data_IF_033325560637
#
_entry.id   IF_033325560637
#
_cell.length_a   1.000
_cell.length_b   1.000
_cell.length_c   1.000
_cell.angle_alpha   90.00
_cell.angle_beta   90.00
_cell.angle_gamma   90.00
#
_symmetry.space_group_name_H-M   'P 1'
#
loop_
_entity.id
_entity.type
_entity.pdbx_description
1 polymer ?
#
# COMPACT_ATOMS: atom_id res chain seq x y z
N UNK A 1 36.51 -28.02 4.90
CA UNK A 1 37.09 -28.30 6.35
C UNK A 1 37.39 -29.89 6.75
N UNK A 2 36.51 -30.06 6.85
CA UNK A 2 36.17 -31.59 7.36
C UNK A 2 37.57 -32.85 6.30
N UNK A 3 36.79 -32.40 4.91
CA UNK A 3 37.89 -33.04 3.94
C UNK A 3 39.82 -32.66 4.10
N UNK A 4 40.01 -31.86 4.43
CA UNK A 4 41.13 -31.56 5.03
C UNK A 4 41.76 -32.29 6.20
N UNK A 5 40.80 -32.22 7.41
CA UNK A 5 40.88 -32.62 8.31
C UNK A 5 41.31 -34.30 8.31
N UNK A 6 40.25 -34.90 7.77
CA UNK A 6 40.41 -36.61 7.05
C UNK A 6 41.98 -36.57 6.15
N UNK A 7 42.16 -36.20 5.25
CA UNK A 7 43.23 -35.78 4.55
C UNK A 7 44.55 -36.17 5.35
N UNK A 8 44.91 -35.02 6.30
CA UNK A 8 45.48 -34.28 7.15
C UNK A 8 45.37 -36.13 8.49
N UNK A 9 44.51 -36.57 8.71
CA UNK A 9 44.90 -38.12 9.83
C UNK A 9 45.43 -38.97 8.70
N UNK A 10 44.76 -39.14 7.58
CA UNK A 10 45.80 -40.49 6.80
C UNK A 10 47.02 -40.18 6.64
N UNK A 11 47.35 -38.84 6.20
CA UNK A 11 49.14 -38.82 6.46
C UNK A 11 49.47 -38.88 7.68
N UNK A 12 49.26 -38.43 9.18
CA UNK A 12 50.06 -38.60 10.26
C UNK A 12 49.55 -40.00 10.60
N UNK A 13 48.28 -40.39 10.34
CA UNK A 13 48.46 -42.50 10.40
C UNK A 13 49.07 -43.41 9.75
N UNK A 14 49.88 -42.62 7.96
CA UNK A 14 50.95 -43.33 7.11
C UNK A 14 51.87 -43.11 7.90
N UNK A 15 52.30 -42.11 9.22
CA UNK A 15 53.51 -41.98 9.59
C UNK A 15 53.99 -42.87 10.81
N UNK A 16 53.00 -43.35 11.27
CA UNK A 16 52.80 -44.19 12.40
C UNK A 16 53.12 -45.60 12.00
N UNK A 17 52.95 -46.29 10.69
CA UNK A 17 53.12 -47.48 10.38
C UNK A 17 54.51 -48.27 10.35
N UNK A 18 54.97 -48.88 10.40
CA UNK A 18 56.23 -49.61 11.31
C UNK A 18 57.15 -49.75 10.30
N UNK A 19 58.39 -49.86 9.97
CA UNK A 19 59.79 -50.12 8.52
C UNK A 19 59.52 -51.71 8.35
N UNK A 20 59.18 -52.56 9.00
CA UNK A 20 59.92 -53.20 9.21
C UNK A 20 59.51 -54.61 8.18
N UNK A 21 58.47 -54.70 7.29
CA UNK A 21 58.42 -55.29 6.04
C UNK A 21 57.81 -54.31 4.91
N UNK A 22 58.34 -54.86 3.63
CA UNK A 22 58.48 -54.54 2.17
C UNK A 22 57.27 -54.15 1.90
N UNK A 23 56.08 -54.75 2.08
CA UNK A 23 54.53 -54.45 1.84
C UNK A 23 54.15 -53.41 2.63
N UNK A 24 54.62 -53.32 3.13
CA UNK A 24 54.16 -52.03 4.19
C UNK A 24 54.63 -50.85 3.93
N UNK A 25 55.69 -50.90 3.16
CA UNK A 25 56.34 -49.37 2.73
C UNK A 25 55.45 -49.28 1.38
N UNK A 26 55.09 -50.02 0.36
CA UNK A 26 54.26 -49.75 -0.36
C UNK A 26 52.82 -48.82 -0.40
N UNK A 27 52.52 -49.62 0.73
CA UNK A 27 51.00 -49.36 1.67
C UNK A 27 50.96 -47.95 1.70
N UNK A 28 52.43 -47.80 2.70
CA UNK A 28 52.62 -46.29 3.05
C UNK A 28 52.32 -45.33 2.33
N UNK A 29 53.32 -45.89 0.93
CA UNK A 29 53.73 -44.72 0.09
C UNK A 29 51.88 -44.35 -0.73
N UNK A 30 50.98 -44.99 -0.76
CA UNK A 30 49.64 -45.08 -1.23
C UNK A 30 49.20 -44.32 -0.36
N UNK A 31 48.56 -44.46 0.65
CA UNK A 31 47.99 -44.20 1.64
C UNK A 31 48.53 -42.27 2.18
N UNK A 32 49.86 -42.38 1.96
CA UNK A 32 50.25 -41.02 1.75
C UNK A 32 49.56 -40.15 0.68
N UNK A 33 49.85 -40.79 -0.46
CA UNK A 33 49.68 -40.12 -1.52
C UNK A 33 48.29 -40.16 -1.87
N UNK A 34 47.02 -40.94 -1.15
CA UNK A 34 46.05 -40.92 -0.73
C UNK A 34 45.18 -39.89 0.06
N UNK A 35 45.69 -39.36 0.88
CA UNK A 35 46.07 -38.97 1.93
C UNK A 35 46.44 -37.07 1.62
N UNK A 36 47.33 -36.92 0.34
CA UNK A 36 47.61 -35.23 0.01
C UNK A 36 46.62 -35.54 -0.87
N UNK A 37 46.02 -36.70 -1.79
CA UNK A 37 44.64 -36.05 -3.04
C UNK A 37 43.75 -36.16 -2.20
N UNK A 38 43.23 -36.51 -0.82
CA UNK A 38 42.39 -35.99 -0.59
C UNK A 38 42.14 -34.74 0.25
N UNK A 39 43.68 -34.20 1.00
CA UNK A 39 43.53 -32.47 1.14
C UNK A 39 43.49 -31.41 0.03
N UNK A 40 44.01 -32.00 -0.95
CA UNK A 40 44.49 -31.06 -2.03
C UNK A 40 42.56 -31.26 -2.75
N UNK A 41 41.74 -31.97 -2.78
CA UNK A 41 40.43 -32.04 -3.05
C UNK A 41 39.55 -31.06 -2.20
N UNK A 42 40.11 -31.38 -1.07
CA UNK A 42 39.39 -30.30 0.59
C UNK A 42 39.95 -29.12 0.16
N UNK A 43 40.81 -28.59 0.01
CA UNK A 43 41.24 -27.31 -0.53
C UNK A 43 40.47 -26.72 -1.45
N UNK A 44 40.60 -27.77 -2.66
CA UNK A 44 39.81 -27.00 -4.31
C UNK A 44 38.08 -27.28 -3.52
N UNK A 45 37.59 -27.95 -3.11
CA UNK A 45 36.29 -27.92 -2.26
C UNK A 45 35.70 -26.30 -1.80
N UNK A 46 36.48 -26.05 -0.89
CA UNK A 46 36.81 -25.34 0.21
C UNK A 46 36.67 -23.90 -0.85
N UNK A 47 37.68 -23.64 -2.01
CA UNK A 47 37.83 -22.67 -2.58
C UNK A 47 36.41 -22.27 -3.38
N UNK A 48 35.83 -23.07 -3.82
CA UNK A 48 34.56 -22.87 -4.06
C UNK A 48 33.03 -22.47 -3.16
N UNK A 49 32.67 -21.15 -3.27
CA UNK A 49 31.97 -20.68 -2.91
C UNK A 49 30.86 -20.46 -3.74
N UNK A 50 29.36 -20.85 -3.45
CA UNK A 50 27.56 -19.97 -3.84
C UNK A 50 27.32 -19.40 -3.19
N UNK A 51 27.01 -17.95 -4.05
CA UNK A 51 26.25 -17.03 -3.34
C UNK A 51 24.60 -17.66 -4.30
N UNK A 52 23.84 -17.08 -3.29
CA UNK A 52 22.35 -17.44 -3.88
C UNK A 52 21.80 -15.98 -4.32
N UNK A 53 20.88 -16.22 -5.24
CA UNK A 53 20.34 -15.02 -6.20
C UNK A 53 19.73 -13.83 -5.29
N UNK A 54 19.69 -12.90 -5.22
CA UNK A 54 19.54 -11.87 -4.60
C UNK A 54 20.04 -11.63 -2.97
N UNK A 55 20.79 -12.44 -3.31
CA UNK A 55 22.25 -12.32 -1.69
C UNK A 55 23.67 -11.96 -2.88
N UNK A 56 24.80 -10.86 -1.53
CA UNK A 56 25.85 -11.13 -1.67
C UNK A 56 26.87 -11.18 -0.59
N UNK A 57 28.00 -11.67 -0.92
CA UNK A 57 29.12 -12.31 -0.46
C UNK A 57 29.76 -11.15 0.46
N UNK A 58 29.96 -10.75 1.49
CA UNK A 58 31.18 -9.83 2.08
C UNK A 58 32.08 -10.72 2.75
N UNK A 59 33.41 -10.57 2.42
CA UNK A 59 34.41 -11.31 2.56
C UNK A 59 34.76 -10.39 3.74
N UNK A 60 35.81 -11.63 4.72
CA UNK A 60 36.12 -11.37 5.99
C UNK A 60 37.32 -12.20 6.15
N UNK A 61 38.42 -11.60 6.41
CA UNK A 61 40.11 -12.26 6.53
C UNK A 61 40.39 -12.06 8.00
N UNK A 62 40.15 -12.69 8.53
CA UNK A 62 40.59 -12.70 10.30
C UNK A 62 40.02 -11.76 11.01
N UNK A 63 38.31 -11.30 10.72
CA UNK A 63 38.10 -10.14 11.24
C UNK A 63 37.97 -8.57 10.00
N UNK A 64 38.58 -8.50 9.57
CA UNK A 64 39.34 -7.73 8.54
C UNK A 64 38.41 -8.06 7.12
N UNK A 65 36.93 -6.89 7.16
CA UNK A 65 35.78 -6.91 6.60
C UNK A 65 36.59 -6.49 4.84
N UNK A 66 36.60 -7.10 3.71
CA UNK A 66 37.09 -6.13 1.98
C UNK A 66 36.11 -5.98 1.81
N UNK A 67 36.54 -4.75 0.95
CA UNK A 67 35.28 -3.74 0.56
C UNK A 67 35.10 -4.99 -1.08
N UNK A 68 35.30 -5.54 -1.42
CA UNK A 68 35.35 -7.06 -2.52
C UNK A 68 34.13 -7.64 -2.14
N UNK A 69 32.83 -7.21 -2.63
CA UNK A 69 32.06 -8.57 -2.80
C UNK A 69 31.72 -9.77 -3.53
N UNK A 70 31.62 -10.63 -3.29
CA UNK A 70 31.29 -11.55 -4.32
C UNK A 70 29.75 -11.56 -4.67
N UNK A 71 29.51 -11.34 -6.48
CA UNK A 71 28.09 -11.54 -6.24
C UNK A 71 27.27 -12.82 -6.57
N UNK A 72 25.81 -12.74 -6.66
CA UNK A 72 25.23 -14.20 -6.76
C UNK A 72 26.10 -15.40 -8.45
N UNK A 73 25.71 -16.49 -7.90
CA UNK A 73 26.62 -17.57 -8.34
C UNK A 73 27.69 -17.82 -7.99
N UNK A 74 28.95 -19.19 -8.46
CA UNK A 74 30.27 -19.36 -7.99
C UNK A 74 31.31 -18.66 -8.15
N UNK A 75 31.43 -17.93 -7.05
CA UNK A 75 32.91 -17.90 -6.34
C UNK A 75 34.03 -18.18 -6.02
N UNK A 76 35.32 -18.22 -6.73
CA UNK A 76 36.38 -18.73 -6.30
C UNK A 76 36.99 -17.63 -5.47
N UNK A 77 37.22 -17.85 -4.32
CA UNK A 77 37.62 -17.01 -3.08
C UNK A 77 38.59 -18.27 -2.38
N UNK A 78 39.60 -17.15 -1.10
CA UNK A 78 40.45 -18.07 -0.68
C UNK A 78 40.17 -18.63 0.52
N UNK A 79 40.07 -20.12 0.83
CA UNK A 79 39.89 -20.83 1.50
C UNK A 79 39.47 -20.32 2.98
N UNK A 80 40.55 -19.69 3.24
CA UNK A 80 40.70 -19.02 4.40
C UNK A 80 40.00 -18.03 5.34
N UNK A 81 39.05 -17.27 4.16
CA UNK A 81 38.16 -16.34 3.97
C UNK A 81 36.80 -16.80 4.45
N UNK A 82 36.51 -15.54 5.55
CA UNK A 82 34.97 -16.00 6.17
C UNK A 82 33.74 -15.51 5.54
N UNK A 83 32.90 -15.60 4.79
CA UNK A 83 31.67 -15.10 3.89
C UNK A 83 30.25 -15.13 4.73
N UNK A 84 30.31 -13.73 4.76
CA UNK A 84 29.02 -13.51 5.38
C UNK A 84 27.91 -12.89 4.04
N UNK A 85 26.99 -13.65 3.97
CA UNK A 85 25.60 -13.63 3.10
C UNK A 85 24.64 -12.28 3.41
N UNK A 86 24.54 -11.11 2.87
CA UNK A 86 23.74 -10.38 2.94
C UNK A 86 22.64 -9.94 2.01
N UNK A 87 21.53 -9.62 2.20
CA UNK A 87 20.47 -9.88 1.33
C UNK A 87 20.25 -8.53 0.66
N UNK A 88 20.31 -8.85 -0.54
CA UNK A 88 19.85 -6.89 -0.84
C UNK A 88 18.78 -6.81 -1.63
N UNK A 89 17.54 -8.25 -1.58
CA UNK A 89 16.36 -7.62 -1.62
C UNK A 89 15.28 -6.91 -1.20
N UNK A 90 14.46 -6.32 -1.48
CA UNK A 90 13.74 -5.58 -0.65
C UNK A 90 12.81 -7.05 0.60
N UNK A 91 13.67 -5.76 1.67
CA UNK A 91 13.02 -6.35 2.95
C UNK A 91 11.88 -5.48 3.55
N UNK A 92 11.33 -6.08 4.16
CA UNK A 92 10.38 -5.39 5.34
C UNK A 92 10.55 -5.22 6.67
N UNK A 93 10.18 -4.49 6.93
CA UNK A 93 10.01 -4.01 9.06
C UNK A 93 8.47 -3.43 9.13
N UNK A 94 8.21 -4.64 10.00
CA UNK A 94 6.58 -3.60 10.52
C UNK A 94 6.61 -3.60 11.75
N UNK A 95 6.35 -2.35 12.50
CA UNK A 95 6.08 -1.88 13.91
C UNK A 95 4.84 -1.91 14.24
N UNK A 96 3.93 -2.75 14.58
CA UNK A 96 2.70 -2.67 14.83
C UNK A 96 2.35 -3.55 16.18
N UNK A 97 1.42 -2.45 17.15
CA UNK A 97 1.14 -2.97 17.82
C UNK A 97 -0.18 -4.19 18.71
N UNK A 98 -0.63 -4.66 17.12
CA UNK A 98 -1.30 -5.72 17.18
C UNK A 98 -0.29 -6.73 17.17
N UNK A 99 -0.87 -8.07 17.70
CA UNK A 99 0.06 -9.58 17.95
C UNK A 99 0.15 -9.72 16.69
N UNK A 100 0.69 -10.87 16.36
CA UNK A 100 1.01 -11.54 15.25
C UNK A 100 1.27 -10.70 13.72
N UNK A 101 1.00 -9.47 13.89
CA UNK A 101 1.42 -8.22 12.97
C UNK A 101 2.73 -7.91 12.51
N UNK A 102 3.52 -7.69 13.52
CA UNK A 102 4.75 -7.04 13.56
C UNK A 102 5.96 -7.91 13.90
N UNK A 103 7.28 -7.17 13.24
CA UNK A 103 8.27 -8.10 12.83
C UNK A 103 8.60 -8.57 14.36
N UNK A 104 8.24 -8.22 15.63
CA UNK A 104 8.97 -8.28 16.93
C UNK A 104 7.29 -8.67 18.03
N UNK A 105 7.51 -10.00 18.25
CA UNK A 105 6.87 -10.76 19.42
C UNK A 105 6.43 -9.13 20.74
N UNK A 106 5.16 -9.20 20.41
CA UNK A 106 4.65 -8.12 21.43
C UNK A 106 4.19 -6.52 20.77
N UNK A 107 4.05 -5.26 21.34
CA UNK A 107 4.19 -4.03 20.93
C UNK A 107 4.73 -3.28 20.82
N UNK A 108 5.02 -3.69 19.46
CA UNK A 108 6.34 -2.59 18.69
C UNK A 108 5.64 -1.06 17.88
N UNK A 109 4.42 -0.74 18.53
CA UNK A 109 4.04 0.02 17.98
C UNK A 109 4.70 1.29 17.80
N UNK A 110 4.38 2.58 17.35
CA UNK A 110 5.32 4.13 17.71
C UNK A 110 4.13 4.92 18.41
N UNK A 111 4.43 5.27 19.66
CA UNK A 111 3.52 6.08 20.32
C UNK A 111 4.29 7.27 19.84
N UNK A 112 3.50 8.10 19.97
CA UNK A 112 3.75 9.86 19.25
C UNK A 112 3.33 10.98 20.05
N UNK A 113 3.27 12.24 20.01
CA UNK A 113 2.50 13.28 20.45
C UNK A 113 2.18 14.07 19.19
N UNK A 114 0.73 14.53 19.03
CA UNK A 114 0.60 15.19 17.78
C UNK A 114 0.95 16.33 18.28
N UNK A 115 0.84 17.83 17.60
CA UNK A 115 0.43 19.34 17.39
C UNK A 115 -0.49 19.47 18.82
N UNK A 116 -1.38 19.26 19.04
CA UNK A 116 -2.29 19.11 19.83
C UNK A 116 -1.94 18.96 21.44
N UNK A 117 -0.73 17.78 21.31
CA UNK A 117 -0.54 17.38 22.88
C UNK A 117 -1.49 15.84 22.90
N UNK A 118 -1.55 15.27 22.19
CA UNK A 118 -2.60 14.09 22.24
C UNK A 118 -1.67 12.80 22.29
N UNK A 119 -1.46 11.66 22.60
CA UNK A 119 -0.28 10.74 21.88
C UNK A 119 -1.38 9.47 21.34
N UNK A 120 -0.60 9.85 20.20
CA UNK A 120 -1.28 8.42 18.71
C UNK A 120 -0.24 7.30 18.46
N UNK A 121 -0.78 6.20 17.84
CA UNK A 121 -0.54 5.15 18.19
C UNK A 121 -0.07 5.09 16.66
N UNK A 122 0.50 4.62 16.11
CA UNK A 122 1.06 4.44 14.85
C UNK A 122 1.58 3.01 14.57
N UNK A 123 0.87 2.51 13.91
CA UNK A 123 1.69 1.01 12.84
C UNK A 123 2.25 1.35 11.42
N UNK A 124 2.90 0.89 10.75
CA UNK A 124 3.93 1.11 10.16
C UNK A 124 4.73 0.16 9.10
N UNK A 125 4.77 -0.11 7.88
CA UNK A 125 5.93 -0.85 7.36
C UNK A 125 6.26 -0.61 6.43
N UNK A 126 8.09 -0.54 7.21
CA UNK A 126 8.90 0.49 5.97
C UNK A 126 9.45 -0.99 5.14
N UNK A 127 9.63 -0.45 3.92
CA UNK A 127 9.83 -1.41 2.87
C UNK A 127 11.89 -0.86 2.38
N UNK A 128 12.45 -1.73 2.56
CA UNK A 128 13.97 -1.06 2.31
C UNK A 128 14.67 -2.26 1.36
N UNK A 129 15.98 -1.77 1.20
CA UNK A 129 16.89 -2.56 0.65
C UNK A 129 18.60 -2.28 1.20
N UNK A 130 19.43 -3.02 0.96
CA UNK A 130 20.51 -2.85 1.06
C UNK A 130 21.15 -2.23 -0.24
N UNK A 131 22.44 -1.36 -0.26
CA UNK A 131 22.85 -1.24 -1.37
C UNK A 131 24.18 -1.87 -1.44
N UNK A 132 24.26 -2.93 -2.51
CA UNK A 132 25.17 -3.53 -2.82
C UNK A 132 26.94 -3.03 -2.85
N UNK A 133 27.69 -2.13 -2.78
CA UNK A 133 28.57 -1.93 -3.00
C UNK A 133 28.55 -1.27 -1.35
N UNK A 134 27.65 -0.93 -0.78
CA UNK A 134 27.84 -0.44 0.70
C UNK A 134 27.81 -1.87 1.94
N UNK A 135 27.19 -2.61 1.63
CA UNK A 135 26.84 -3.57 2.23
C UNK A 135 28.63 -3.90 3.52
N UNK A 136 29.26 -3.77 2.25
CA UNK A 136 31.07 -4.04 3.01
C UNK A 136 30.87 -2.66 4.67
N UNK A 137 30.81 -2.11 4.26
CA UNK A 137 30.70 -0.79 5.15
C UNK A 137 29.60 -0.96 6.33
N UNK A 138 28.36 -1.48 5.59
CA UNK A 138 27.15 -1.60 6.99
C UNK A 138 27.84 -2.66 7.71
N UNK A 139 28.38 -3.78 7.41
CA UNK A 139 28.94 -5.09 8.05
C UNK A 139 29.82 -4.44 8.76
N UNK A 140 30.96 -3.61 8.73
CA UNK A 140 31.92 -3.08 9.19
C UNK A 140 31.29 -2.21 10.54
N UNK A 141 30.48 -1.66 10.27
CA UNK A 141 29.92 -0.65 11.00
C UNK A 141 28.93 -0.88 11.93
N UNK A 142 27.83 -1.90 12.08
CA UNK A 142 26.69 -2.20 12.44
C UNK A 142 27.01 -3.48 12.74
N UNK A 143 27.45 -4.72 11.61
CA UNK A 143 26.99 -5.95 11.51
C UNK A 143 26.02 -6.33 10.41
N UNK A 144 25.53 -7.21 10.81
CA UNK A 144 24.07 -8.09 10.27
C UNK A 144 22.72 -7.65 10.94
N UNK A 145 22.30 -7.13 11.80
CA UNK A 145 21.96 -6.22 12.90
C UNK A 145 20.98 -5.32 12.21
N UNK A 146 21.61 -4.81 11.03
CA UNK A 146 21.56 -3.13 10.80
C UNK A 146 19.77 -2.80 10.79
N UNK A 147 18.95 -3.56 11.09
CA UNK A 147 17.56 -3.85 11.12
C UNK A 147 17.27 -3.46 12.51
N UNK A 148 17.80 -3.87 13.32
CA UNK A 148 17.54 -3.72 14.73
C UNK A 148 18.21 -2.46 14.98
N UNK A 149 19.60 -2.08 14.81
CA UNK A 149 20.51 -1.00 15.13
C UNK A 149 19.73 0.13 14.46
N UNK A 150 19.64 -0.06 13.39
CA UNK A 150 19.01 1.19 11.90
C UNK A 150 18.35 1.69 11.78
N UNK A 151 17.41 0.26 10.83
CA UNK A 151 16.25 0.56 10.42
C UNK A 151 14.98 1.23 11.42
N UNK A 152 15.23 0.05 12.48
CA UNK A 152 13.88 0.19 13.63
C UNK A 152 14.08 1.84 14.34
N UNK A 153 15.33 2.11 14.76
CA UNK A 153 15.63 3.27 15.92
C UNK A 153 15.48 4.37 15.04
N UNK A 154 16.33 4.81 13.92
CA UNK A 154 15.81 5.88 12.77
C UNK A 154 14.90 5.93 12.71
N UNK A 155 13.72 5.24 12.00
CA UNK A 155 12.44 5.19 11.63
C UNK A 155 11.32 5.90 12.61
N UNK A 156 11.59 5.20 13.82
CA UNK A 156 10.48 5.45 15.42
C UNK A 156 11.20 6.99 15.88
N UNK A 157 12.35 7.46 15.15
CA UNK A 157 12.88 8.83 15.68
C UNK A 157 12.24 9.84 15.06
N UNK A 158 12.37 9.24 13.02
CA UNK A 158 11.92 10.57 12.37
C UNK A 158 10.56 10.71 12.49
N UNK A 159 9.73 9.36 12.81
CA UNK A 159 7.92 9.59 12.53
C UNK A 159 8.18 10.40 13.82
N UNK A 160 8.41 10.17 15.08
CA UNK A 160 8.47 11.33 16.36
C UNK A 160 8.46 12.94 16.21
N UNK A 161 9.71 13.11 15.42
CA UNK A 161 9.96 14.20 15.21
C UNK A 161 9.10 15.11 14.01
N UNK A 162 8.37 14.19 13.26
CA UNK A 162 7.44 15.25 11.83
C UNK A 162 6.15 14.81 12.76
N UNK A 163 6.04 13.93 13.49
CA UNK A 163 4.33 13.96 14.30
C UNK A 163 4.09 15.28 15.07
N UNK A 164 4.99 16.13 15.78
CA UNK A 164 4.71 17.19 16.35
C UNK A 164 4.62 18.52 15.54
N UNK A 165 4.22 18.09 14.11
CA UNK A 165 3.90 19.42 13.10
C UNK A 165 2.59 19.01 12.45
N UNK A 166 1.70 18.09 13.14
CA UNK A 166 0.30 17.35 12.51
C UNK A 166 -0.82 17.05 14.11
N UNK A 167 -1.90 17.85 13.84
CA UNK A 167 -2.52 17.13 15.01
C UNK A 167 -3.27 16.16 14.99
N UNK A 168 -3.83 15.60 15.58
CA UNK A 168 -4.56 14.39 15.50
C UNK A 168 -5.63 13.97 14.41
N UNK A 169 -6.52 15.13 14.02
CA UNK A 169 -7.37 14.92 13.09
C UNK A 169 -6.53 14.78 11.87
N UNK A 170 -5.62 15.72 11.78
CA UNK A 170 -4.38 15.81 10.65
C UNK A 170 -3.76 14.05 9.99
N UNK A 171 -3.68 13.75 11.05
CA UNK A 171 -2.68 12.15 11.17
C UNK A 171 -3.90 11.34 10.71
N UNK A 172 -5.12 11.49 11.07
CA UNK A 172 -6.28 10.13 11.12
C UNK A 172 -7.15 10.90 10.03
N UNK A 173 -6.78 11.87 9.11
CA UNK A 173 -8.01 12.07 7.79
C UNK A 173 -7.23 12.78 7.02
N UNK A 174 -6.89 13.71 7.21
CA UNK A 174 -6.96 15.38 6.42
C UNK A 174 -5.59 14.84 5.79
N UNK A 175 -4.59 14.80 6.30
CA UNK A 175 -2.89 15.23 5.90
C UNK A 175 -2.36 13.98 5.93
N UNK A 176 -2.81 12.84 5.95
CA UNK A 176 -2.31 11.60 6.16
C UNK A 176 -0.69 11.42 4.84
N UNK A 177 -1.34 11.61 3.79
CA UNK A 177 -0.89 11.27 2.59
C UNK A 177 0.58 12.25 2.97
N UNK A 178 -0.14 13.87 3.20
CA UNK A 178 1.58 14.68 3.60
C UNK A 178 2.67 14.30 4.31
N UNK A 179 1.84 14.16 5.87
CA UNK A 179 2.85 13.22 6.79
C UNK A 179 3.37 11.88 6.10
N UNK A 180 2.77 11.20 5.26
CA UNK A 180 3.54 10.17 4.88
C UNK A 180 4.92 10.41 3.92
N UNK A 181 4.46 11.47 3.22
CA UNK A 181 5.60 11.86 2.44
C UNK A 181 6.39 12.61 2.98
N UNK A 182 6.28 13.31 3.88
CA UNK A 182 7.14 14.04 5.05
C UNK A 182 8.10 13.17 5.46
N UNK A 183 7.75 12.36 6.04
CA UNK A 183 8.61 11.34 7.13
C UNK A 183 9.49 9.95 5.85
N UNK A 184 8.88 9.96 4.78
CA UNK A 184 9.27 9.00 3.27
C UNK A 184 10.77 10.37 3.24
N UNK A 185 10.70 11.32 2.75
CA UNK A 185 11.34 12.23 2.71
C UNK A 185 12.76 11.95 3.94
N UNK A 186 12.22 12.43 5.16
CA UNK A 186 13.32 12.47 5.97
C UNK A 186 13.97 11.16 6.71
N UNK A 187 13.63 9.80 5.98
CA UNK A 187 13.99 8.59 6.57
C UNK A 187 15.17 8.82 5.67
N UNK A 188 14.73 8.30 3.68
CA UNK A 188 15.54 8.09 2.96
C UNK A 188 16.85 8.88 2.85
N UNK A 189 16.98 10.01 2.98
CA UNK A 189 18.54 11.05 3.60
C UNK A 189 18.87 10.19 4.53
N UNK A 190 18.36 9.89 5.43
CA UNK A 190 19.22 8.93 6.74
C UNK A 190 19.62 7.43 6.14
N UNK A 191 18.56 6.62 5.27
CA UNK A 191 18.77 5.37 4.98
C UNK A 191 19.97 5.38 4.00
N UNK A 192 19.97 6.47 3.05
CA UNK A 192 21.08 6.64 2.10
C UNK A 192 22.54 6.55 2.43
N UNK A 193 23.18 7.83 3.57
CA UNK A 193 23.98 7.65 3.99
C UNK A 193 24.44 6.91 5.02
N UNK A 194 23.52 5.80 5.03
CA UNK A 194 24.15 4.84 5.73
C UNK A 194 24.19 3.05 4.89
N UNK A 195 23.75 3.82 3.52
CA UNK A 195 23.93 2.49 2.43
C UNK A 195 22.58 1.91 2.75
N UNK A 196 21.47 2.17 2.54
CA UNK A 196 20.40 1.62 2.59
C UNK A 196 19.65 2.82 1.68
N UNK A 197 18.72 1.78 1.13
CA UNK A 197 17.81 2.54 0.00
C UNK A 197 16.28 2.27 0.79
N UNK A 198 15.64 3.53 0.61
CA UNK A 198 14.32 3.07 1.52
C UNK A 198 12.84 3.02 0.01
N UNK A 199 12.75 1.87 -0.42
CA UNK A 199 11.52 2.12 -1.57
C UNK A 199 10.32 2.62 -0.98
N UNK A 200 9.72 2.07 0.15
CA UNK A 200 8.50 2.47 0.75
C UNK A 200 7.84 2.08 1.75
N UNK A 201 7.75 3.75 2.25
CA UNK A 201 6.78 3.53 3.79
C UNK A 201 5.56 3.15 4.11
N UNK A 202 4.65 3.00 4.66
CA UNK A 202 3.64 2.44 4.61
C UNK A 202 3.10 2.39 6.03
N UNK A 203 2.42 3.69 5.98
CA UNK A 203 1.43 4.10 7.36
C UNK A 203 0.24 2.85 7.13
N UNK A 204 0.12 1.92 7.87
CA UNK A 204 -0.89 1.10 7.92
C UNK A 204 -2.49 1.38 8.80
N UNK A 205 -2.41 1.95 10.06
CA UNK A 205 -2.92 2.27 11.44
C UNK A 205 -2.53 3.66 11.73
N UNK A 206 -3.49 4.53 11.96
CA UNK A 206 -3.53 5.43 13.09
C UNK A 206 -4.48 5.49 14.43
N UNK A 207 -4.04 4.92 15.20
CA UNK A 207 -4.83 4.63 16.69
C UNK A 207 -5.18 5.84 17.84
N UNK A 208 -5.93 6.45 17.51
CA UNK A 208 -6.60 7.65 18.82
C UNK A 208 -7.21 6.80 20.18
N UNK A 209 -7.11 7.77 20.96
CA UNK A 209 -7.58 7.50 22.52
C UNK A 209 -9.06 7.82 22.03
N UNK A 210 -9.72 6.76 22.52
CA UNK A 210 -11.21 6.29 22.18
C UNK A 210 -11.96 7.66 22.91
N UNK A 211 -11.74 8.39 23.56
CA UNK A 211 -12.70 9.68 23.73
C UNK A 211 -12.70 10.59 22.91
N UNK A 212 -10.99 10.56 22.10
CA UNK A 212 -10.54 12.21 21.22
C UNK A 212 -11.10 11.17 20.02
N UNK A 213 -11.42 10.15 19.67
CA UNK A 213 -11.65 9.50 18.46
C UNK A 213 -12.97 9.60 18.67
N UNK A 214 -14.02 9.32 18.97
CA UNK A 214 -15.31 9.76 19.65
C UNK A 214 -16.05 11.32 19.06
N UNK A 215 -15.32 12.15 19.67
CA UNK A 215 -15.39 13.30 20.11
C UNK A 215 -14.83 13.80 18.54
N UNK A 216 -13.61 13.14 17.69
CA UNK A 216 -13.46 13.88 16.28
C UNK A 216 -14.71 13.43 15.02
N UNK A 217 -15.07 11.82 15.91
CA UNK A 217 -16.39 11.16 14.61
C UNK A 217 -17.56 12.24 14.85
N UNK A 218 -17.83 12.76 15.75
CA UNK A 218 -18.82 13.68 16.03
C UNK A 218 -18.85 15.06 15.07
N UNK A 219 -17.72 15.56 15.64
CA UNK A 219 -17.10 17.12 14.77
C UNK A 219 -17.64 16.61 13.26
N UNK A 220 -16.79 15.46 12.82
CA UNK A 220 -16.89 14.93 11.47
C UNK A 220 -18.54 14.70 10.67
N UNK A 221 -18.99 14.06 11.92
CA UNK A 221 -20.26 14.14 11.25
C UNK A 221 -21.19 15.40 11.36
N UNK A 222 -21.01 16.26 12.22
CA UNK A 222 -21.45 17.58 12.57
C UNK A 222 -21.03 18.35 11.12
N UNK A 223 -19.99 18.66 10.34
CA UNK A 223 -19.51 19.21 9.22
C UNK A 223 -20.56 18.58 8.29
N UNK A 224 -20.17 17.18 8.23
CA UNK A 224 -20.95 16.91 6.95
C UNK A 224 -22.52 16.56 7.05
N UNK A 225 -22.91 17.15 7.90
CA UNK A 225 -24.33 17.34 8.62
C UNK A 225 -24.49 18.70 8.15
N UNK A 226 -23.98 19.66 8.12
CA UNK A 226 -23.73 20.44 7.54
C UNK A 226 -23.87 21.40 6.24
N UNK A 227 -22.48 20.87 5.63
CA UNK A 227 -22.63 20.45 4.51
C UNK A 227 -23.73 20.14 3.69
N UNK A 228 -24.10 18.99 3.82
CA UNK A 228 -25.52 18.32 3.98
C UNK A 228 -26.43 19.16 3.72
N UNK A 229 -26.51 20.13 4.40
CA UNK A 229 -27.62 21.28 4.52
C UNK A 229 -27.42 22.31 3.10
N UNK A 230 -26.09 22.59 3.24
CA UNK A 230 -25.78 23.60 2.20
C UNK A 230 -26.54 22.92 1.02
N UNK A 231 -26.39 22.09 0.72
CA UNK A 231 -26.65 20.88 -0.78
C UNK A 231 -27.76 21.28 -0.99
N UNK A 232 -28.36 20.86 -0.24
CA UNK A 232 -29.85 21.13 0.10
C UNK A 232 -30.95 22.00 -0.01
N UNK A 233 -29.90 23.23 0.54
CA UNK A 233 -30.48 24.47 0.63
C UNK A 233 -30.16 24.96 -0.75
N UNK A 234 -29.01 24.67 -1.31
CA UNK A 234 -28.97 25.13 -3.06
C UNK A 234 -29.53 24.80 -3.90
N UNK A 235 -30.57 23.01 -3.34
CA UNK A 235 -31.24 22.27 -4.05
C UNK A 235 -32.50 23.15 -4.80
N UNK A 236 -32.87 23.29 -3.04
CA UNK A 236 -34.50 24.28 -2.78
C UNK A 236 -34.71 25.41 -3.32
N UNK A 237 -33.21 26.24 -3.39
CA UNK A 237 -33.21 27.62 -4.67
C UNK A 237 -33.47 27.22 -6.05
N UNK A 238 -32.12 26.06 -6.59
CA UNK A 238 -32.42 26.15 -7.69
C UNK A 238 -34.07 25.81 -8.20
N UNK A 239 -34.24 24.65 -7.44
CA UNK A 239 -35.80 24.09 -7.84
C UNK A 239 -37.03 25.23 -7.78
N UNK A 240 -36.80 26.04 -6.56
CA UNK A 240 -37.91 27.10 -6.82
C UNK A 240 -37.59 28.28 -7.45
N UNK A 241 -36.38 28.23 -8.01
CA UNK A 241 -36.23 29.52 -9.19
C UNK A 241 -36.66 28.57 -10.68
N UNK A 242 -36.28 27.05 -10.62
CA UNK A 242 -36.90 27.00 -12.14
C UNK A 242 -38.36 26.40 -12.04
N UNK A 243 -39.49 26.55 -10.74
CA UNK A 243 -40.34 26.99 -10.41
C UNK A 243 -41.59 28.01 -10.87
N UNK A 244 -40.75 29.21 -10.68
CA UNK A 244 -40.53 30.55 -10.75
C UNK A 244 -40.84 30.93 -12.25
N UNK A 245 -39.35 30.43 -13.03
CA UNK A 245 -39.32 30.55 -14.66
C UNK A 245 -40.78 29.50 -15.32
N UNK A 246 -40.84 28.47 -14.60
CA UNK A 246 -41.96 27.60 -15.59
C UNK A 246 -43.28 28.31 -15.45
N UNK A 247 -43.83 28.97 -14.09
CA UNK A 247 -44.48 29.77 -14.08
C UNK A 247 -44.75 31.25 -14.48
N UNK A 248 -43.26 31.41 -15.22
CA UNK A 248 -43.32 32.76 -15.98
C UNK A 248 -43.31 32.49 -17.51
N UNK A 249 -43.08 31.52 -17.71
CA UNK A 249 -43.23 31.22 -19.22
C UNK A 249 -44.68 30.83 -19.35
N UNK A 250 -45.32 29.61 -18.58
CA UNK A 250 -46.88 29.54 -18.41
C UNK A 250 -47.86 30.92 -18.48
N UNK A 251 -47.42 31.79 -17.93
CA UNK A 251 -47.94 33.25 -17.67
C UNK A 251 -47.74 33.98 -19.34
N UNK A 252 -46.78 33.75 -20.01
CA UNK A 252 -46.15 34.10 -21.22
C UNK A 252 -47.01 33.83 -22.14
N UNK A 253 -46.88 32.44 -22.00
CA UNK A 253 -47.79 31.51 -22.99
C UNK A 253 -49.44 31.62 -23.00
N UNK A 254 -49.76 31.86 -21.46
CA UNK A 254 -51.39 32.29 -21.67
C UNK A 254 -51.61 33.52 -22.22
N UNK A 255 -50.57 34.63 -22.11
CA UNK A 255 -51.09 35.93 -22.22
C UNK A 255 -50.91 35.91 -23.76
N UNK A 256 -49.71 35.52 -24.75
CA UNK A 256 -49.92 35.19 -25.90
C UNK A 256 -51.07 34.36 -26.72
N UNK A 257 -51.29 33.48 -25.79
CA UNK A 257 -52.81 33.04 -26.74
C UNK A 257 -54.08 33.85 -26.51
N UNK A 258 -53.85 34.29 -25.02
CA UNK A 258 -55.47 35.49 -25.29
C UNK A 258 -55.43 36.80 -25.78
N UNK A 259 -54.21 37.32 -25.98
CA UNK A 259 -54.14 38.11 -27.07
C UNK A 259 -53.92 38.17 -28.44
N UNK A 260 -54.12 36.55 -28.77
CA UNK A 260 -53.90 36.25 -30.23
C UNK A 260 -55.37 35.38 -30.68
N UNK A 261 -56.27 34.64 -29.46
CA UNK A 261 -57.85 34.36 -29.96
C UNK A 261 -58.74 35.26 -29.87
N UNK A 262 -59.01 35.76 -31.41
CA UNK A 262 -60.43 36.42 -31.13
C UNK A 262 -61.31 35.12 -31.22
N UNK A 263 -62.75 35.33 -30.86
CA UNK A 263 -63.96 35.04 -30.34
C UNK A 263 -63.99 33.84 -31.46
N UNK A 264 -64.09 34.03 -33.07
CA UNK A 264 -64.28 33.13 -34.21
C UNK A 264 -63.16 32.59 -34.13
N UNK A 265 -62.30 32.77 -33.70
CA UNK A 265 -61.20 31.35 -34.05
C UNK A 265 -61.38 30.24 -32.66
N UNK A 266 -61.56 30.98 -31.89
CA UNK A 266 -62.22 29.91 -30.55
C UNK A 266 -63.43 29.02 -31.24
N UNK A 267 -64.75 29.45 -31.96
CA UNK A 267 -65.77 29.31 -32.75
C UNK A 267 -65.20 28.22 -33.68
N UNK A 268 -64.38 28.43 -34.49
CA UNK A 268 -63.23 27.69 -35.43
C UNK A 268 -62.74 26.34 -34.77
N UNK A 269 -62.20 26.77 -33.97
CA UNK A 269 -61.58 25.47 -33.36
C UNK A 269 -62.47 24.79 -32.76
N UNK A 270 -63.86 25.30 -32.22
CA UNK A 270 -65.26 24.19 -31.83
C UNK A 270 -65.28 23.33 -32.58
N UNK A 271 -65.43 24.00 -33.81
CA UNK A 271 -65.75 23.30 -34.79
C UNK A 271 -65.00 22.08 -35.25
N UNK A 272 -63.91 22.30 -34.98
CA UNK A 272 -63.34 21.11 -35.35
C UNK A 272 -62.51 20.32 -34.68
N UNK A 273 -62.71 20.56 -33.40
CA UNK A 273 -63.00 19.69 -32.32
C UNK A 273 -64.61 18.90 -32.50
N UNK A 274 -65.44 19.57 -32.43
CA UNK A 274 -66.89 18.42 -32.85
C UNK A 274 -66.50 17.83 -33.97
N UNK A 275 -66.27 18.77 -35.05
CA UNK A 275 -65.66 17.41 -36.88
C UNK A 275 -64.45 16.25 -36.42
N UNK A 276 -63.75 15.94 -35.42
CA UNK A 276 -63.08 15.27 -34.76
C UNK A 276 -64.07 14.37 -34.18
N UNK A 277 -64.94 14.95 -33.13
CA UNK A 277 -65.89 13.70 -32.83
C UNK A 277 -66.71 12.53 -33.52
N UNK A 278 -67.17 13.62 -34.48
CA UNK A 278 -67.84 13.03 -35.87
C UNK A 278 -67.45 11.68 -36.35
N UNK A 279 -65.76 11.74 -36.29
CA UNK A 279 -65.21 11.29 -37.56
C UNK A 279 -64.82 9.95 -36.63
N UNK A 280 -64.98 10.15 -34.83
CA UNK A 280 -64.52 9.16 -33.97
C UNK A 280 -64.85 7.29 -34.10
N UNK A 281 -64.03 6.52 -34.31
CA UNK A 281 -64.42 5.22 -34.02
C UNK A 281 -65.52 4.66 -33.28
N UNK A 282 -64.93 5.87 -32.04
CA UNK A 282 -65.82 5.41 -30.59
C UNK A 282 -67.32 6.28 -30.37
N UNK A 283 -68.19 5.38 -30.51
CA UNK A 283 -69.43 5.82 -30.46
C UNK A 283 -70.01 6.56 -28.94
N UNK A 284 -69.79 7.80 -28.91
CA UNK A 284 -70.18 8.50 -27.55
C UNK A 284 -70.71 10.05 -27.96
N UNK A 285 -71.96 9.65 -27.10
CA UNK A 285 -73.17 10.82 -27.25
C UNK A 285 -72.85 11.40 -26.81
N UNK A 286 -71.68 13.31 -27.17
CA UNK A 286 -71.77 13.86 -26.61
C UNK A 286 -73.18 14.70 -26.29
N UNK A 287 -73.47 15.48 -25.04
CA UNK A 287 -75.08 15.89 -25.25
C UNK A 287 -74.19 18.02 -24.81
N UNK A 288 -74.24 18.53 -25.70
CA UNK A 288 -73.78 19.89 -25.72
C UNK A 288 -75.26 20.95 -25.11
N UNK A 289 -75.14 21.09 -24.17
CA UNK A 289 -76.05 22.33 -23.63
C UNK A 289 -76.08 23.78 -23.79
N UNK A 290 -76.42 24.97 -23.65
CA UNK A 290 -75.94 26.01 -23.70
C UNK A 290 -75.11 27.05 -22.43
N UNK A 291 -74.92 25.54 -21.95
CA UNK A 291 -74.19 25.97 -20.19
C UNK A 291 -72.94 25.44 -20.35
N UNK A 292 -71.96 25.97 -19.63
CA UNK A 292 -70.72 25.73 -19.99
C UNK A 292 -69.89 24.62 -19.81
N UNK A 293 -70.81 22.97 -19.33
CA UNK A 293 -70.08 22.13 -19.04
C UNK A 293 -70.66 20.66 -19.99
N UNK A 294 -69.94 20.44 -20.70
CA UNK A 294 -69.74 18.86 -22.02
C UNK A 294 -70.86 18.09 -20.76
N UNK A 295 -71.57 17.39 -20.78
CA UNK A 295 -71.73 16.00 -20.63
C UNK A 295 -71.24 14.91 -20.74
N UNK A 296 -70.86 13.65 -20.66
CA UNK A 296 -70.41 12.95 -21.64
C UNK A 296 -71.16 11.81 -21.38
N UNK A 297 -71.99 10.94 -21.88
CA UNK A 297 -72.86 9.62 -22.05
C UNK A 297 -71.99 9.05 -22.84
N UNK A 298 -71.60 7.94 -21.58
CA UNK A 298 -71.13 6.47 -22.46
C UNK A 298 -72.49 5.75 -22.60
N UNK A 299 -72.09 4.87 -23.74
CA UNK A 299 -73.71 4.20 -24.41
C UNK A 299 -72.16 3.27 -24.59
N UNK A 300 -72.23 2.43 -23.41
CA UNK A 300 -71.92 1.18 -23.35
C UNK A 300 -73.09 0.09 -23.26
N UNK A 301 -73.67 0.18 -24.54
CA UNK A 301 -74.64 -1.19 -24.66
C UNK A 301 -74.31 -2.65 -23.47
N UNK A 302 -75.35 -3.01 -23.03
CA UNK A 302 -75.02 -4.12 -22.10
C UNK A 302 -75.72 -5.13 -23.31
N UNK A 303 -74.61 -6.15 -23.51
CA UNK A 303 -75.25 -6.92 -23.95
C UNK A 303 -75.44 -7.98 -22.71
N UNK A 304 -76.08 -9.12 -22.78
CA UNK A 304 -76.16 -10.34 -21.71
C UNK A 304 -75.10 -11.17 -21.58
#
# INVERSE_FOLDING_TARGET
>A
MVLIIIGLLFIVGAAFINKEKEEFTKFKKGLRFFGLAVVVLGILTSCIKQIDAGQIGVQSLFGKVSDNILTSGLNTVNPLVDIKKVDIKTQNYTMSGVHDEGDKEGDDAIRVLTADGLEVIIDLTVLYRVLSNEAPRIMRETGLDYRDKIVRPLTRTKIRDNAVYYTAIDLYSTKRDQFQTRIFKSIEDDFKKRGLVLEQLLVRNITLPTNVKTSIEEKIKAEQEAQKMEFVLQKEKQEAERKRVEAQGIADYQRIISAGLSDKQLQYENIQVMKGLVTSPNSKVIVMGKGSTPVILDTKDGKN
#
